data_IF_168126013232
#
_entry.id   IF_168126013232
#
_cell.length_a   1.000
_cell.length_b   1.000
_cell.length_c   1.000
_cell.angle_alpha   90.00
_cell.angle_beta   90.00
_cell.angle_gamma   90.00
#
_symmetry.space_group_name_H-M   'P 1'
#
loop_
_entity.id
_entity.type
_entity.pdbx_description
1 polymer ?
#
# COMPACT_ATOMS: atom_id res chain seq x y z
N UNK A 1 51.15 -46.22 -32.93
CA UNK A 1 50.60 -45.50 -31.86
C UNK A 1 49.44 -44.46 -32.62
N UNK A 2 48.13 -44.77 -32.95
CA UNK A 2 47.10 -44.22 -33.45
C UNK A 2 46.49 -43.15 -32.10
N UNK A 3 47.09 -42.29 -32.00
CA UNK A 3 46.14 -41.36 -31.16
C UNK A 3 44.77 -40.81 -31.80
N UNK A 4 43.68 -40.80 -30.89
CA UNK A 4 42.92 -40.68 -31.29
C UNK A 4 42.83 -38.63 -31.75
N UNK A 5 42.40 -38.21 -32.82
CA UNK A 5 42.21 -36.81 -33.50
C UNK A 5 41.61 -36.20 -32.04
N UNK A 6 42.50 -35.26 -31.09
CA UNK A 6 42.09 -34.42 -29.91
C UNK A 6 41.75 -32.88 -30.61
N UNK A 7 41.35 -31.83 -30.22
CA UNK A 7 40.93 -30.88 -30.42
C UNK A 7 42.01 -30.10 -29.32
N UNK A 8 42.63 -28.88 -29.39
CA UNK A 8 43.05 -27.87 -28.28
C UNK A 8 41.49 -26.92 -28.06
N UNK A 9 41.91 -25.86 -26.92
CA UNK A 9 40.96 -25.75 -26.29
C UNK A 9 40.80 -24.30 -27.57
N UNK A 10 41.59 -23.83 -28.48
CA UNK A 10 41.60 -22.95 -29.67
C UNK A 10 40.66 -23.51 -31.00
N UNK A 11 40.14 -24.68 -30.80
CA UNK A 11 39.45 -25.28 -31.50
C UNK A 11 40.06 -25.93 -32.87
N UNK A 12 41.38 -26.21 -32.60
CA UNK A 12 42.58 -26.83 -33.93
C UNK A 12 42.51 -27.92 -33.37
N UNK A 13 42.47 -28.57 -35.02
CA UNK A 13 42.80 -29.76 -35.24
C UNK A 13 43.86 -30.46 -36.32
N UNK A 14 45.10 -30.70 -35.93
CA UNK A 14 45.80 -31.04 -36.94
C UNK A 14 46.23 -32.55 -36.77
N UNK A 15 45.57 -33.07 -38.57
CA UNK A 15 45.82 -34.20 -38.82
C UNK A 15 46.44 -34.47 -40.09
N UNK A 16 47.04 -35.11 -40.42
CA UNK A 16 48.31 -35.20 -41.70
C UNK A 16 48.47 -34.09 -42.47
N UNK A 17 48.80 -33.08 -41.74
CA UNK A 17 49.27 -32.20 -42.26
C UNK A 17 48.05 -30.81 -42.59
N UNK A 18 46.91 -31.07 -42.36
CA UNK A 18 45.50 -30.15 -42.79
C UNK A 18 45.29 -29.52 -41.44
N UNK A 19 45.26 -28.45 -41.32
CA UNK A 19 44.48 -27.45 -40.15
C UNK A 19 42.90 -27.06 -40.31
N UNK A 20 42.16 -28.20 -39.43
CA UNK A 20 40.76 -27.93 -39.62
C UNK A 20 40.29 -26.80 -38.46
N UNK A 21 40.47 -25.78 -39.15
CA UNK A 21 39.36 -24.98 -37.58
C UNK A 21 38.31 -25.18 -37.45
N UNK A 22 37.83 -25.62 -36.13
CA UNK A 22 36.26 -25.19 -35.88
C UNK A 22 36.71 -24.37 -34.53
N UNK A 23 35.11 -24.02 -34.57
CA UNK A 23 34.63 -23.04 -33.36
C UNK A 23 35.45 -23.39 -31.74
N UNK A 24 35.83 -22.81 -30.86
CA UNK A 24 36.77 -23.03 -29.79
C UNK A 24 35.20 -23.99 -28.87
N UNK A 25 35.67 -24.45 -27.95
CA UNK A 25 35.12 -25.38 -26.81
C UNK A 25 33.61 -24.21 -26.23
N UNK A 26 34.30 -23.03 -26.35
CA UNK A 26 32.97 -22.05 -25.35
C UNK A 26 31.70 -21.67 -26.98
N UNK A 27 32.64 -21.43 -27.88
CA UNK A 27 31.82 -21.49 -29.20
C UNK A 27 30.78 -22.37 -29.57
N UNK A 28 30.85 -23.54 -29.26
CA UNK A 28 30.81 -24.72 -29.60
C UNK A 28 29.05 -25.34 -29.16
N UNK A 29 28.88 -23.74 -27.52
CA UNK A 29 27.32 -24.24 -27.22
C UNK A 29 26.50 -23.11 -27.64
N UNK A 30 25.86 -23.69 -29.00
CA UNK A 30 24.89 -23.16 -29.73
C UNK A 30 23.64 -22.76 -28.76
N UNK A 31 23.25 -23.01 -27.74
CA UNK A 31 22.07 -23.11 -26.85
C UNK A 31 22.58 -21.63 -26.56
N UNK A 32 23.11 -20.84 -26.41
CA UNK A 32 23.31 -19.84 -26.13
C UNK A 32 22.75 -18.87 -27.29
N UNK A 33 22.63 -18.92 -28.60
CA UNK A 33 22.19 -18.17 -29.16
C UNK A 33 20.26 -18.07 -29.42
N UNK A 34 19.87 -19.04 -28.73
CA UNK A 34 18.29 -19.41 -28.57
C UNK A 34 18.30 -18.66 -27.71
N UNK A 35 18.84 -18.25 -27.10
CA UNK A 35 18.16 -16.61 -25.72
C UNK A 35 17.14 -15.81 -26.49
N UNK A 36 16.11 -15.92 -25.76
CA UNK A 36 15.38 -15.21 -26.14
C UNK A 36 14.67 -13.22 -24.84
N UNK A 37 14.57 -12.57 -24.95
CA UNK A 37 14.04 -11.55 -24.40
C UNK A 37 13.50 -11.98 -23.22
N UNK A 38 13.24 -12.39 -22.06
CA UNK A 38 12.27 -12.89 -20.98
C UNK A 38 12.74 -14.41 -20.48
N UNK A 39 14.10 -15.04 -21.05
CA UNK A 39 14.69 -16.06 -20.93
C UNK A 39 15.07 -15.97 -19.49
N UNK A 40 15.25 -16.58 -18.38
CA UNK A 40 15.91 -16.84 -17.30
C UNK A 40 16.92 -17.57 -17.31
N UNK A 41 18.30 -17.24 -16.83
CA UNK A 41 19.90 -17.75 -17.29
C UNK A 41 20.48 -17.43 -15.73
N UNK A 42 20.95 -18.57 -15.53
CA UNK A 42 21.38 -18.80 -14.42
C UNK A 42 23.31 -18.47 -14.46
N UNK A 43 23.85 -17.95 -13.62
CA UNK A 43 25.22 -17.85 -13.53
C UNK A 43 26.12 -17.97 -12.78
N UNK A 44 27.50 -18.04 -12.62
CA UNK A 44 27.95 -18.61 -11.68
C UNK A 44 27.87 -18.08 -10.11
N UNK A 45 28.41 -19.13 -9.20
CA UNK A 45 28.14 -18.53 -7.58
C UNK A 45 26.91 -18.35 -7.70
N UNK A 46 25.39 -19.17 -8.07
CA UNK A 46 24.00 -19.09 -7.59
C UNK A 46 23.49 -17.29 -7.89
N UNK A 47 24.12 -16.86 -9.42
CA UNK A 47 23.77 -16.03 -9.43
C UNK A 47 22.40 -16.07 -11.04
N UNK A 48 21.65 -15.45 -11.02
CA UNK A 48 20.65 -15.15 -11.61
C UNK A 48 20.14 -14.49 -12.29
N UNK A 49 19.20 -13.86 -13.75
CA UNK A 49 19.09 -12.83 -14.47
C UNK A 49 18.17 -13.41 -15.36
N UNK A 50 17.57 -11.80 -16.11
CA UNK A 50 16.64 -11.90 -17.08
C UNK A 50 17.15 -11.20 -18.38
N UNK A 51 17.50 -12.23 -19.52
CA UNK A 51 17.94 -11.76 -20.38
C UNK A 51 17.03 -10.63 -21.31
N UNK A 52 17.66 -9.71 -21.62
CA UNK A 52 17.33 -8.54 -22.13
C UNK A 52 17.33 -8.59 -23.34
N UNK A 53 18.60 -8.42 -24.09
CA UNK A 53 18.73 -8.35 -25.58
C UNK A 53 20.77 -8.93 -25.72
N UNK A 54 21.15 -8.71 -26.87
CA UNK A 54 22.37 -9.07 -27.00
C UNK A 54 23.32 -7.53 -26.87
N UNK A 55 24.25 -7.44 -25.83
CA UNK A 55 25.01 -6.42 -25.98
C UNK A 55 26.11 -5.93 -26.90
N UNK A 56 26.83 -6.57 -27.72
CA UNK A 56 27.19 -7.07 -29.14
C UNK A 56 27.23 -8.13 -30.12
N UNK A 57 27.09 -7.31 -31.32
CA UNK A 57 26.95 -8.00 -32.73
C UNK A 57 28.24 -9.47 -32.85
N UNK A 58 28.87 -9.38 -31.55
CA UNK A 58 29.73 -10.94 -31.74
C UNK A 58 29.35 -11.96 -30.58
N UNK A 59 28.21 -11.48 -29.95
CA UNK A 59 27.47 -12.61 -29.09
C UNK A 59 28.30 -12.83 -27.88
N UNK A 60 29.27 -12.15 -27.53
CA UNK A 60 30.02 -12.78 -26.29
C UNK A 60 30.00 -11.33 -25.19
N UNK A 61 28.82 -10.43 -24.86
CA UNK A 61 27.99 -9.86 -24.27
C UNK A 61 26.74 -10.00 -24.23
N UNK A 62 26.04 -9.73 -23.18
CA UNK A 62 24.04 -9.48 -23.06
C UNK A 62 23.50 -8.64 -21.91
N UNK A 63 23.10 -7.86 -22.70
CA UNK A 63 22.21 -7.21 -20.94
C UNK A 63 21.06 -8.01 -20.67
N UNK A 64 21.20 -7.59 -18.97
CA UNK A 64 19.85 -8.32 -18.06
C UNK A 64 19.37 -7.63 -17.13
N UNK A 65 18.19 -7.98 -17.08
CA UNK A 65 17.18 -7.26 -15.64
C UNK A 65 17.45 -8.40 -14.78
N UNK A 66 16.70 -8.21 -13.29
CA UNK A 66 16.18 -8.29 -12.41
C UNK A 66 17.24 -9.25 -11.79
N UNK A 67 19.20 -8.95 -12.25
CA UNK A 67 19.78 -9.80 -11.76
C UNK A 67 19.80 -9.72 -9.65
N UNK A 68 20.42 -11.11 -9.43
CA UNK A 68 20.33 -11.30 -8.51
C UNK A 68 21.78 -12.18 -8.05
N UNK A 69 22.24 -11.81 -7.39
CA UNK A 69 22.61 -10.30 -5.89
C UNK A 69 22.28 -9.01 -7.07
N UNK A 70 21.66 -8.58 -6.27
CA UNK A 70 21.39 -6.77 -6.85
C UNK A 70 22.61 -5.74 -7.16
N UNK A 71 23.79 -6.35 -6.16
CA UNK A 71 25.33 -5.84 -6.64
C UNK A 71 26.07 -6.08 -7.66
N UNK A 72 25.41 -7.07 -8.43
CA UNK A 72 26.16 -7.15 -9.72
C UNK A 72 25.70 -6.09 -11.15
N UNK A 73 26.68 -5.31 -12.16
CA UNK A 73 25.93 -4.80 -13.00
C UNK A 73 24.65 -5.18 -14.22
N UNK A 74 24.18 -4.60 -15.13
CA UNK A 74 23.07 -5.50 -16.01
C UNK A 74 24.16 -6.32 -17.11
N UNK A 75 24.84 -5.18 -17.89
CA UNK A 75 25.87 -6.53 -18.97
C UNK A 75 26.81 -7.40 -18.34
N UNK A 76 26.77 -8.67 -18.98
CA UNK A 76 27.41 -9.77 -18.62
C UNK A 76 28.47 -10.53 -19.69
N UNK A 77 29.50 -11.08 -19.91
CA UNK A 77 29.98 -12.44 -20.50
C UNK A 77 29.35 -13.55 -20.84
N UNK A 78 29.20 -13.63 -21.82
CA UNK A 78 28.37 -14.85 -21.99
C UNK A 78 28.47 -16.68 -20.89
N UNK A 79 30.23 -16.72 -21.83
CA UNK A 79 30.53 -17.55 -21.24
C UNK A 79 30.18 -18.54 -19.80
N UNK A 80 30.25 -17.43 -18.75
CA UNK A 80 29.49 -17.87 -17.07
C UNK A 80 28.16 -18.26 -17.35
N UNK A 81 27.45 -17.68 -18.26
CA UNK A 81 25.55 -18.02 -18.11
C UNK A 81 25.16 -19.59 -18.67
N UNK A 82 24.13 -20.17 -18.35
CA UNK A 82 23.43 -20.71 -19.06
C UNK A 82 21.88 -20.51 -18.74
N UNK A 83 21.22 -21.24 -20.09
CA UNK A 83 19.62 -20.86 -19.82
C UNK A 83 19.02 -21.55 -18.73
N UNK A 84 18.41 -21.39 -17.90
CA UNK A 84 17.87 -22.25 -16.80
C UNK A 84 16.32 -22.91 -18.09
N UNK A 85 16.55 -24.21 -18.00
CA UNK A 85 14.90 -24.89 -18.69
C UNK A 85 14.41 -25.61 -17.50
N UNK A 86 14.27 -25.84 -16.31
CA UNK A 86 13.85 -26.62 -15.22
C UNK A 86 12.51 -25.42 -15.14
N UNK A 87 11.16 -25.36 -15.15
CA UNK A 87 10.11 -25.00 -15.20
C UNK A 87 9.60 -24.31 -13.66
N UNK A 88 9.68 -24.97 -12.89
CA UNK A 88 9.85 -24.80 -11.50
C UNK A 88 10.72 -24.14 -11.17
N UNK A 89 12.12 -23.90 -10.98
CA UNK A 89 13.36 -22.91 -10.67
C UNK A 89 12.77 -21.63 -11.26
N UNK A 90 12.05 -21.27 -12.42
CA UNK A 90 11.70 -20.39 -13.37
C UNK A 90 10.37 -19.85 -12.73
N UNK A 91 9.54 -20.59 -12.28
CA UNK A 91 8.12 -19.97 -11.90
C UNK A 91 8.88 -19.38 -10.37
N UNK A 92 10.19 -19.91 -9.28
CA UNK A 92 10.12 -19.62 -8.16
C UNK A 92 10.63 -18.30 -8.23
N UNK A 93 11.63 -18.17 -8.90
CA UNK A 93 12.54 -16.90 -9.71
C UNK A 93 11.66 -15.98 -9.60
N UNK A 94 11.18 -15.98 -11.11
CA UNK A 94 10.19 -14.81 -11.31
C UNK A 94 9.14 -15.01 -9.83
N UNK A 95 8.79 -15.51 -9.45
CA UNK A 95 8.00 -15.08 -7.90
C UNK A 95 8.36 -14.64 -7.29
N UNK A 96 9.42 -14.53 -7.10
CA UNK A 96 10.42 -13.88 -5.35
C UNK A 96 11.07 -12.57 -6.45
N UNK A 97 11.12 -12.30 -7.74
CA UNK A 97 10.64 -10.98 -8.03
C UNK A 97 9.58 -10.21 -8.31
N UNK A 98 8.62 -10.79 -8.26
CA UNK A 98 6.92 -10.32 -8.39
C UNK A 98 6.82 -10.00 -7.01
N UNK A 99 7.15 -10.72 -6.08
CA UNK A 99 7.24 -10.80 -3.89
C UNK A 99 8.08 -9.20 -3.75
N UNK A 100 9.14 -9.30 -4.31
CA UNK A 100 10.08 -8.06 -4.28
C UNK A 100 9.65 -6.88 -4.78
N UNK A 101 8.67 -6.61 -5.94
CA UNK A 101 8.64 -5.59 -6.56
C UNK A 101 6.83 -5.22 -6.29
N UNK A 102 6.05 -6.16 -5.99
CA UNK A 102 4.45 -6.27 -5.46
C UNK A 102 3.82 -5.99 -6.36
N UNK A 103 4.45 -6.51 -7.58
CA UNK A 103 3.70 -6.69 -8.88
C UNK A 103 3.86 -7.69 -10.15
N UNK A 104 3.42 -7.86 -10.96
CA UNK A 104 3.22 -9.26 -11.63
C UNK A 104 4.13 -8.52 -13.12
N UNK A 105 5.11 -9.57 -13.13
CA UNK A 105 6.68 -9.20 -14.17
C UNK A 105 5.72 -9.64 -15.72
N UNK A 106 5.81 -8.79 -16.35
CA UNK A 106 5.80 -9.23 -18.04
C UNK A 106 7.23 -9.41 -18.72
N UNK A 107 7.23 -11.05 -18.88
CA UNK A 107 8.46 -10.90 -19.44
C UNK A 107 8.66 -10.31 -20.87
N UNK A 108 7.62 -9.83 -21.53
CA UNK A 108 8.02 -9.46 -23.27
C UNK A 108 8.61 -8.00 -23.12
N UNK A 109 8.21 -7.51 -21.82
CA UNK A 109 8.53 -5.94 -21.68
C UNK A 109 9.71 -5.38 -20.99
N UNK A 110 9.97 -6.86 -19.65
CA UNK A 110 10.35 -6.67 -18.43
C UNK A 110 9.98 -5.55 -17.87
N UNK A 111 8.69 -5.33 -17.77
CA UNK A 111 8.67 -4.17 -16.51
C UNK A 111 7.43 -4.91 -15.65
N UNK A 112 7.68 -4.01 -14.31
CA UNK A 112 6.48 -4.82 -13.67
C UNK A 112 5.16 -4.06 -13.52
N UNK A 113 4.23 -4.88 -13.72
CA UNK A 113 2.61 -4.57 -13.86
C UNK A 113 2.19 -4.37 -12.52
N UNK A 114 2.09 -3.61 -11.82
CA UNK A 114 1.27 -2.89 -10.54
C UNK A 114 -0.37 -3.08 -10.46
N UNK A 115 -0.50 -3.95 -10.37
CA UNK A 115 -2.27 -4.15 -10.50
C UNK A 115 -2.70 -3.88 -8.82
N UNK A 116 -1.85 -3.34 -8.36
CA UNK A 116 -2.07 -2.30 -6.90
C UNK A 116 -3.67 -1.53 -7.67
N UNK A 117 -4.37 -1.02 -6.63
CA UNK A 117 -5.42 -0.36 -6.95
C UNK A 117 -4.67 0.92 -6.66
N UNK A 118 -4.83 2.23 -7.69
CA UNK A 118 -4.50 3.60 -7.15
C UNK A 118 -5.51 4.15 -6.57
N UNK A 119 -4.95 4.07 -4.82
CA UNK A 119 -5.79 4.44 -4.08
C UNK A 119 -5.48 6.11 -4.09
N UNK A 120 -6.58 6.44 -4.07
CA UNK A 120 -6.99 8.19 -4.12
C UNK A 120 -6.55 8.83 -2.98
N UNK A 121 -6.91 10.05 -3.23
CA UNK A 121 -6.74 10.83 -1.93
C UNK A 121 -7.99 10.87 -1.15
N UNK A 122 -8.47 10.57 -0.10
CA UNK A 122 -9.58 9.99 0.70
C UNK A 122 -9.94 8.62 0.89
N UNK A 123 -9.24 7.85 0.09
CA UNK A 123 -9.37 6.21 0.13
C UNK A 123 -8.92 5.85 1.31
N UNK A 124 -9.71 4.68 2.22
CA UNK A 124 -9.48 4.09 3.35
C UNK A 124 -8.61 2.81 2.92
N UNK A 125 -7.46 2.75 3.60
CA UNK A 125 -6.70 1.12 3.15
C UNK A 125 -6.23 0.90 4.55
N UNK A 126 -5.88 -0.17 4.25
CA UNK A 126 -4.85 -1.02 5.29
C UNK A 126 -3.67 -1.45 5.08
N UNK A 127 -2.73 -1.36 5.88
CA UNK A 127 -1.34 -1.28 5.36
C UNK A 127 -0.97 -2.43 6.75
N UNK A 128 -0.35 -3.69 6.04
CA UNK A 128 0.30 -4.61 6.39
C UNK A 128 1.32 -5.01 5.93
N UNK A 129 2.25 -5.77 6.77
CA UNK A 129 3.72 -6.06 6.69
C UNK A 129 4.28 -7.32 8.29
N UNK A 130 5.07 -8.04 7.98
CA UNK A 130 5.96 -8.57 8.80
C UNK A 130 5.34 -8.04 10.63
N UNK A 131 4.32 -8.88 10.85
CA UNK A 131 4.00 -7.89 12.54
C UNK A 131 3.37 -6.48 12.43
N UNK A 132 3.27 -5.69 11.39
CA UNK A 132 2.30 -4.61 10.99
C UNK A 132 1.02 -4.82 10.48
N UNK A 133 0.18 -4.20 11.10
CA UNK A 133 -1.11 -3.60 10.83
C UNK A 133 -1.71 -2.61 10.90
N UNK A 134 -1.91 -1.78 10.23
CA UNK A 134 -2.26 -0.79 10.73
C UNK A 134 -3.78 -0.34 9.44
N UNK A 135 -4.65 0.86 9.98
CA UNK A 135 -6.01 1.27 8.61
C UNK A 135 -5.56 3.08 8.83
N UNK A 136 -5.66 3.42 7.48
CA UNK A 136 -5.90 4.85 7.33
C UNK A 136 -6.44 5.06 6.03
N UNK A 137 -6.20 6.74 6.28
CA UNK A 137 -6.90 7.56 5.11
C UNK A 137 -6.10 7.99 4.38
N UNK A 138 -6.05 8.02 3.09
CA UNK A 138 -4.81 8.30 2.32
C UNK A 138 -5.31 9.68 2.14
N UNK A 139 -3.95 10.53 2.19
CA UNK A 139 -3.54 12.26 1.69
C UNK A 139 -2.80 11.73 0.35
N UNK A 140 -1.48 11.29 0.40
CA UNK A 140 -1.02 10.88 -0.82
C UNK A 140 0.09 9.54 -0.40
N UNK A 141 0.36 9.30 -1.91
CA UNK A 141 1.33 7.82 -2.12
C UNK A 141 2.17 8.23 -3.42
N UNK A 142 3.14 8.14 -2.79
CA UNK A 142 4.43 7.99 -3.16
C UNK A 142 4.93 6.58 -3.56
N UNK A 143 4.69 5.67 -4.66
CA UNK A 143 5.15 4.63 -5.13
C UNK A 143 6.80 4.62 -5.46
N UNK A 144 7.41 5.74 -5.69
CA UNK A 144 8.77 5.84 -5.65
C UNK A 144 9.66 5.89 -4.65
N UNK A 145 9.48 6.69 -3.89
CA UNK A 145 10.25 6.91 -2.40
C UNK A 145 9.66 5.87 -1.79
N UNK A 146 8.12 5.39 -1.84
CA UNK A 146 7.48 4.00 -0.89
C UNK A 146 6.96 5.00 -0.18
N UNK A 147 6.20 6.08 0.19
CA UNK A 147 5.88 6.43 0.81
C UNK A 147 4.31 7.25 0.98
N UNK A 148 3.61 7.08 2.16
CA UNK A 148 2.25 7.23 2.43
C UNK A 148 2.35 8.22 3.31
N UNK A 149 1.02 9.49 2.87
CA UNK A 149 0.65 10.47 3.71
C UNK A 149 -0.41 10.40 3.99
N UNK A 150 -1.13 10.40 4.92
CA UNK A 150 -2.43 10.76 5.70
C UNK A 150 -3.14 11.14 6.88
N UNK A 151 -3.93 11.37 6.31
CA UNK A 151 -5.44 12.22 7.48
C UNK A 151 -4.93 11.68 8.23
N UNK A 152 -5.26 10.52 8.80
CA UNK A 152 -5.82 9.26 10.22
C UNK A 152 -5.17 8.05 10.08
N UNK A 153 -4.31 7.80 10.88
CA UNK A 153 -4.07 6.24 11.02
C UNK A 153 -4.04 5.66 12.33
N UNK A 154 -4.56 4.28 12.30
CA UNK A 154 -4.37 3.67 13.68
C UNK A 154 -3.38 2.22 13.20
N UNK A 155 -2.61 2.36 14.03
CA UNK A 155 -1.39 1.01 14.02
C UNK A 155 -2.38 0.23 15.01
N UNK A 156 -3.46 -0.25 15.25
CA UNK A 156 -4.19 -0.65 16.16
C UNK A 156 -3.87 -0.42 17.52
N UNK A 157 -3.13 0.20 17.94
CA UNK A 157 -2.34 0.46 19.60
C UNK A 157 -2.66 2.33 19.88
N UNK A 158 -2.61 2.73 18.54
CA UNK A 158 -2.27 4.11 18.78
C UNK A 158 -3.02 5.04 17.23
N UNK A 159 -3.72 6.37 17.26
CA UNK A 159 -4.30 6.70 16.52
C UNK A 159 -3.40 8.14 16.58
N UNK A 160 -3.06 8.40 15.22
CA UNK A 160 -1.82 9.26 14.40
C UNK A 160 -2.65 9.95 13.31
N UNK A 161 -2.32 11.57 12.89
CA UNK A 161 -3.20 12.31 12.19
C UNK A 161 -2.45 13.33 11.65
N UNK A 162 -2.47 13.33 10.75
CA UNK A 162 -1.72 14.36 9.53
C UNK A 162 -0.27 14.35 9.62
N UNK A 163 0.28 13.08 9.35
CA UNK A 163 1.58 12.34 9.19
C UNK A 163 2.00 11.57 8.52
N UNK A 164 3.32 11.08 7.99
CA UNK A 164 3.51 9.87 7.24
C UNK A 164 4.13 8.38 7.77
N UNK A 165 3.79 7.75 6.65
CA UNK A 165 4.49 6.70 6.88
C UNK A 165 5.58 5.79 5.55
N UNK A 166 6.34 4.78 5.80
CA UNK A 166 7.43 4.09 4.99
C UNK A 166 6.75 3.09 5.22
N UNK A 167 6.08 2.50 3.70
CA UNK A 167 5.77 1.20 3.01
C UNK A 167 6.88 0.46 2.64
N UNK A 168 8.01 0.63 2.76
CA UNK A 168 9.15 -0.36 1.52
C UNK A 168 8.86 -1.43 2.03
N UNK A 169 8.71 -2.15 2.94
CA UNK A 169 8.56 -3.14 3.78
C UNK A 169 6.96 -3.64 3.61
N UNK A 170 5.88 -3.16 3.39
CA UNK A 170 4.40 -3.11 3.62
C UNK A 170 3.46 -3.35 2.32
N UNK A 171 2.20 -3.53 2.54
CA UNK A 171 1.71 -3.34 1.14
C UNK A 171 0.38 -2.94 2.02
N UNK A 172 0.17 -1.81 0.63
CA UNK A 172 -1.58 -1.13 0.86
C UNK A 172 -2.28 -1.45 0.24
N UNK A 173 -3.74 -2.27 0.92
CA UNK A 173 -4.63 -2.95 0.40
C UNK A 173 -5.88 -2.15 0.90
N UNK A 174 -7.05 -2.45 -0.10
CA UNK A 174 -8.51 -2.35 0.43
C UNK A 174 -8.66 -2.82 1.74
N UNK A 175 -9.45 -1.74 2.52
CA UNK A 175 -9.92 -2.19 4.34
C UNK A 175 -10.96 -2.66 3.89
N UNK A 176 -10.77 -3.84 5.05
CA UNK A 176 -12.40 -4.67 4.85
C UNK A 176 -13.73 -3.49 6.01
N UNK A 177 -14.62 -4.26 5.68
CA UNK A 177 -15.48 -3.62 6.97
C UNK A 177 -15.34 -3.34 8.16
N UNK A 178 -14.99 -4.14 8.84
CA UNK A 178 -14.00 -4.77 10.33
C UNK A 178 -13.27 -3.94 10.86
N UNK A 179 -12.57 -3.84 9.76
CA UNK A 179 -10.87 -2.47 9.44
C UNK A 179 -11.37 -1.34 9.84
N UNK A 180 -12.51 -0.91 9.02
CA UNK A 180 -13.07 0.16 8.54
C UNK A 180 -13.77 1.08 9.77
N UNK A 181 -14.36 -0.06 10.56
CA UNK A 181 -15.56 0.51 12.14
C UNK A 181 -14.48 0.78 13.32
N UNK A 182 -13.10 -0.57 12.97
CA UNK A 182 -11.65 -0.29 14.15
C UNK A 182 -11.31 1.17 13.68
N UNK A 183 -11.01 1.58 12.61
CA UNK A 183 -10.89 3.27 12.90
C UNK A 183 -11.39 4.16 12.63
N UNK A 184 -12.83 4.53 12.27
CA UNK A 184 -13.74 5.18 12.74
C UNK A 184 -13.98 5.17 14.40
N UNK A 185 -14.13 3.58 15.05
CA UNK A 185 -13.85 3.84 16.36
C UNK A 185 -12.48 4.71 17.07
N UNK A 186 -11.42 4.51 17.21
CA UNK A 186 -10.64 5.07 17.51
C UNK A 186 -10.20 6.49 17.05
N UNK A 187 -10.94 7.01 15.77
CA UNK A 187 -11.24 8.57 15.69
C UNK A 187 -12.09 8.72 16.45
N UNK A 188 -13.52 8.40 17.02
CA UNK A 188 -14.48 8.66 17.97
C UNK A 188 -14.29 8.98 19.18
N UNK A 189 -12.83 7.82 19.90
CA UNK A 189 -12.42 7.57 21.28
C UNK A 189 -11.66 9.27 21.09
N UNK A 190 -11.02 9.87 20.11
CA UNK A 190 -10.27 11.04 20.28
C UNK A 190 -11.30 12.10 19.60
N UNK A 191 -12.69 11.77 19.68
CA UNK A 191 -14.12 12.89 19.52
C UNK A 191 -13.48 13.60 18.22
N UNK A 192 -13.08 12.87 17.41
CA UNK A 192 -13.15 12.95 15.96
C UNK A 192 -13.94 12.39 14.79
N UNK A 193 -14.26 13.21 13.74
CA UNK A 193 -15.02 12.50 12.95
C UNK A 193 -14.21 12.70 11.37
N UNK A 194 -14.22 11.82 10.31
CA UNK A 194 -13.89 12.14 8.96
C UNK A 194 -15.07 12.63 8.20
N UNK A 195 -14.85 13.67 7.38
CA UNK A 195 -15.91 14.45 6.99
C UNK A 195 -15.19 13.84 4.95
N UNK A 196 -15.50 13.35 4.49
CA UNK A 196 -15.14 12.84 2.97
C UNK A 196 -15.57 14.08 1.94
N UNK A 197 -16.31 14.96 2.31
CA UNK A 197 -16.59 15.89 1.28
C UNK A 197 -15.44 17.11 1.36
N UNK A 198 -15.19 17.40 2.45
CA UNK A 198 -14.02 18.95 2.74
C UNK A 198 -13.20 17.72 3.02
N UNK A 199 -12.26 16.59 3.21
CA UNK A 199 -11.55 15.97 3.72
C UNK A 199 -10.78 16.54 4.94
N UNK A 200 -11.13 16.51 5.88
CA UNK A 200 -10.81 17.10 7.17
C UNK A 200 -11.50 16.45 8.08
N UNK A 201 -10.50 16.06 9.27
CA UNK A 201 -11.08 15.13 10.17
C UNK A 201 -11.47 16.42 11.17
N UNK A 202 -13.33 16.64 11.81
CA UNK A 202 -14.13 17.33 12.48
C UNK A 202 -14.35 16.83 13.63
N UNK A 203 -13.74 17.73 14.48
CA UNK A 203 -14.41 17.34 16.36
C UNK A 203 -15.63 16.83 15.90
N UNK A 204 -15.86 15.74 16.94
CA UNK A 204 -17.72 15.49 17.25
C UNK A 204 -18.04 16.19 18.01
N UNK A 205 -19.27 16.15 18.35
CA UNK A 205 -20.12 17.41 18.90
C UNK A 205 -19.50 17.13 20.38
N UNK A 206 -18.94 17.89 21.27
CA UNK A 206 -18.96 17.14 22.55
C UNK A 206 -20.22 16.38 23.57
N UNK A 207 -19.61 14.80 23.60
CA UNK A 207 -21.15 14.59 24.31
C UNK A 207 -20.56 15.19 25.44
N UNK A 208 -21.42 15.99 26.09
CA UNK A 208 -22.16 16.41 27.63
C UNK A 208 -22.67 15.64 28.24
N UNK A 209 -22.18 14.85 28.88
CA UNK A 209 -23.07 14.12 30.24
C UNK A 209 -23.64 14.94 31.40
N UNK A 210 -24.84 14.79 30.66
CA UNK A 210 -26.23 15.41 31.50
C UNK A 210 -26.45 14.51 32.69
N UNK A 211 -26.64 15.11 33.93
CA UNK A 211 -27.68 14.26 35.19
C UNK A 211 -29.26 15.00 35.20
N UNK A 212 -30.06 14.35 35.43
CA UNK A 212 -31.78 14.84 35.34
C UNK A 212 -31.33 16.25 36.22
N UNK A 213 -32.46 17.52 35.86
CA UNK A 213 -32.35 18.63 36.01
C UNK A 213 -31.03 19.61 36.31
N UNK A 214 -29.65 18.93 35.02
CA UNK A 214 -28.67 19.63 34.77
C UNK A 214 -29.55 20.73 34.23
N UNK A 215 -29.25 22.30 33.94
CA UNK A 215 -29.34 23.21 33.08
C UNK A 215 -28.78 23.20 32.25
N UNK A 216 -29.67 22.67 30.95
CA UNK A 216 -29.47 22.72 28.91
C UNK A 216 -29.95 23.91 28.44
N UNK A 217 -29.38 24.08 27.32
CA UNK A 217 -29.60 24.73 25.90
C UNK A 217 -30.03 23.42 25.07
N UNK A 218 -31.50 23.56 24.40
CA UNK A 218 -31.75 22.77 23.38
C UNK A 218 -31.86 23.08 22.22
N UNK A 219 -31.99 22.59 20.78
CA UNK A 219 -32.57 22.88 19.64
C UNK A 219 -32.41 21.00 18.67
N UNK A 220 -33.28 21.75 17.76
CA UNK A 220 -33.29 20.31 16.48
C UNK A 220 -32.34 21.03 15.57
N UNK A 221 -32.32 21.75 14.78
CA UNK A 221 -31.16 22.36 13.70
C UNK A 221 -30.62 23.73 14.13
N UNK A 222 -29.89 23.96 13.21
CA UNK A 222 -28.86 25.11 13.50
C UNK A 222 -29.43 26.24 12.95
N UNK A 223 -30.74 26.01 12.47
CA UNK A 223 -31.37 27.60 12.01
C UNK A 223 -32.28 27.89 13.37
N UNK A 224 -32.54 26.64 14.25
CA UNK A 224 -33.46 27.34 15.43
C UNK A 224 -33.20 27.75 16.73
N UNK A 225 -33.25 28.69 17.37
CA UNK A 225 -32.54 29.51 18.22
C UNK A 225 -32.36 28.43 19.31
N UNK A 226 -31.40 28.74 20.77
CA UNK A 226 -31.44 27.42 21.63
C UNK A 226 -32.68 28.10 22.36
N UNK A 227 -33.09 26.61 23.16
CA UNK A 227 -34.16 26.71 24.09
C UNK A 227 -33.64 26.34 25.79
N UNK A 228 -33.61 27.18 26.58
CA UNK A 228 -33.80 26.48 27.87
C UNK A 228 -34.17 25.44 28.53
N UNK A 229 -34.33 24.27 29.13
CA UNK A 229 -35.06 23.81 29.82
C UNK A 229 -33.50 22.35 31.11
N UNK A 230 -34.43 21.80 32.03
CA UNK A 230 -33.84 21.02 32.76
C UNK A 230 -33.79 19.45 31.70
N UNK A 231 -32.52 19.25 31.93
CA UNK A 231 -32.48 17.47 31.31
C UNK A 231 -33.62 16.53 32.04
N UNK A 232 -33.70 15.81 31.51
CA UNK A 232 -34.38 14.57 32.43
C UNK A 232 -33.72 13.24 31.63
N UNK A 233 -33.39 13.04 30.75
CA UNK A 233 -32.94 11.84 30.32
C UNK A 233 -32.41 11.29 28.58
N UNK A 234 -31.21 10.89 28.32
CA UNK A 234 -30.72 10.54 27.17
C UNK A 234 -31.55 9.17 26.42
N UNK A 235 -32.00 8.84 25.44
CA UNK A 235 -32.64 7.95 24.83
C UNK A 235 -32.28 7.76 23.68
N UNK A 236 -31.25 7.01 23.19
CA UNK A 236 -30.48 6.64 21.85
C UNK A 236 -31.26 6.36 20.64
N UNK A 237 -32.38 5.75 21.41
CA UNK A 237 -33.56 4.66 20.72
C UNK A 237 -34.68 6.24 19.77
N UNK A 238 -34.39 7.26 20.08
CA UNK A 238 -35.16 8.54 19.49
C UNK A 238 -34.30 8.94 18.68
N UNK A 239 -35.22 9.19 17.65
CA UNK A 239 -34.66 10.02 16.59
C UNK A 239 -33.82 11.63 17.08
N UNK A 240 -34.74 12.00 18.29
CA UNK A 240 -34.41 12.89 19.29
C UNK A 240 -33.96 12.47 20.40
N UNK A 241 -32.74 12.35 20.88
CA UNK A 241 -32.18 11.39 21.84
C UNK A 241 -32.48 12.33 23.09
N UNK A 242 -32.45 13.31 23.17
CA UNK A 242 -32.14 14.30 24.57
C UNK A 242 -33.42 14.75 24.99
N UNK A 243 -34.20 14.36 26.31
CA UNK A 243 -35.58 14.87 26.80
C UNK A 243 -35.48 15.36 27.56
N UNK A 244 -36.44 16.61 27.62
CA UNK A 244 -36.46 17.81 28.30
C UNK A 244 -37.46 17.90 29.30
N UNK A 245 -37.26 18.27 30.58
CA UNK A 245 -37.98 19.10 31.50
C UNK A 245 -39.07 20.42 31.20
N UNK A 246 -39.97 20.62 30.65
CA UNK A 246 -40.31 21.78 30.17
C UNK A 246 -41.74 22.18 30.52
N UNK A 247 -42.22 23.42 31.27
CA UNK A 247 -43.32 23.70 31.74
C UNK A 247 -44.56 23.65 30.88
N UNK A 248 -44.20 23.96 29.55
CA UNK A 248 -45.29 24.17 28.84
C UNK A 248 -45.75 23.13 27.72
N UNK A 249 -47.01 22.11 27.40
CA UNK A 249 -47.89 21.25 27.24
C UNK A 249 -47.18 21.41 25.41
N UNK A 250 -46.48 20.82 24.81
CA UNK A 250 -46.37 20.71 23.28
C UNK A 250 -45.86 19.40 23.41
N UNK A 251 -46.09 18.48 22.26
CA UNK A 251 -46.14 17.28 22.41
C UNK A 251 -44.78 16.43 21.82
N UNK A 252 -43.61 17.26 22.41
CA UNK A 252 -42.57 16.95 21.54
C UNK A 252 -41.13 17.62 22.37
N UNK A 253 -40.92 16.72 23.91
CA UNK A 253 -39.78 16.95 24.75
C UNK A 253 -38.68 16.78 24.42
N UNK A 254 -38.19 16.13 23.62
CA UNK A 254 -36.82 15.80 22.61
C UNK A 254 -36.09 16.28 21.34
N UNK A 255 -35.35 16.66 21.82
CA UNK A 255 -34.24 17.32 21.17
C UNK A 255 -33.21 16.61 20.25
N UNK A 256 -32.47 17.20 19.13
CA UNK A 256 -31.46 16.28 18.91
C UNK A 256 -29.87 17.24 19.50
N UNK A 257 -30.24 18.08 19.59
CA UNK A 257 -28.85 19.23 20.52
C UNK A 257 -29.02 19.52 21.75
N UNK A 258 -27.94 19.18 22.78
CA UNK A 258 -27.94 19.71 23.88
C UNK A 258 -27.01 20.12 24.61
N UNK A 259 -26.75 21.03 24.96
CA UNK A 259 -25.63 21.84 25.57
C UNK A 259 -25.76 22.62 27.03
N UNK A 260 -24.94 22.51 28.20
CA UNK A 260 -24.73 23.34 29.05
C UNK A 260 -25.51 24.49 29.22
N UNK A 261 -26.52 24.93 29.53
CA UNK A 261 -26.46 26.37 29.97
C UNK A 261 -25.51 26.81 30.30
N UNK A 262 -25.02 26.72 31.55
CA UNK A 262 -23.50 27.08 32.22
C UNK A 262 -21.92 27.52 31.37
N UNK A 263 -21.55 28.66 31.22
CA UNK A 263 -21.07 28.82 30.31
C UNK A 263 -21.23 29.33 29.31
N UNK A 264 -22.64 28.71 28.75
CA UNK A 264 -23.18 29.43 27.27
C UNK A 264 -24.41 30.61 27.30
N UNK A 265 -24.62 30.75 28.55
CA UNK A 265 -25.84 31.44 28.48
C UNK A 265 -26.00 32.70 27.26
N UNK A 266 -25.30 32.88 26.62
CA UNK A 266 -25.32 34.08 25.61
C UNK A 266 -25.43 33.44 24.27
N UNK A 267 -26.13 32.16 24.39
CA UNK A 267 -26.48 31.79 22.81
C UNK A 267 -27.74 31.86 23.08
N UNK A 268 -28.69 31.57 24.80
CA UNK A 268 -29.81 31.56 24.76
C UNK A 268 -30.51 32.49 24.02
N UNK A 269 -31.74 31.83 23.13
CA UNK A 269 -32.91 32.82 22.42
C UNK A 269 -31.80 33.25 20.74
N UNK A 270 -30.67 32.41 20.22
CA UNK A 270 -29.84 33.13 19.70
C UNK A 270 -30.06 31.82 18.59
N UNK A 271 -29.29 32.19 17.20
CA UNK A 271 -29.08 31.09 16.13
C UNK A 271 -27.28 30.50 16.06
N UNK A 272 -26.75 31.03 17.00
CA UNK A 272 -25.24 31.31 16.84
C UNK A 272 -24.82 29.39 17.04
N UNK A 273 -23.88 29.44 16.80
CA UNK A 273 -23.20 27.94 16.70
C UNK A 273 -22.78 27.41 18.07
N UNK A 274 -23.02 26.72 18.78
CA UNK A 274 -21.96 26.08 20.10
C UNK A 274 -20.79 25.62 19.65
N UNK A 275 -19.53 26.34 19.55
CA UNK A 275 -18.72 25.76 19.32
C UNK A 275 -17.64 24.75 19.94
N UNK A 276 -18.38 24.05 21.10
CA UNK A 276 -17.60 23.16 21.80
C UNK A 276 -17.19 23.19 22.77
#
# INVERSE_FOLDING_TARGET
HNKEPWFDKDGKLCKEGVLCIYPSKSMRDWEKFAWKKGDVLAGAFGASCIFDKWANDDYTRFDAKFVTPKSRGTTFEVEDWCKITNEACIRQYIRDIEEDNGGKLNLTTLEIENNQPEFKDGDIVCISGMGYLACGIVKSIDNSSKKLEYYALNDMSTLKTDDWLSFEDKHIQPITETQQIILFEALAKENKAWNAETKTLEDLPKKCEFKPFDKVLVRNTDTEEWFPGFFEKFDSTWNNPYHIMNRRSMTDFAFKQCIPYEGNEHLLGTTDEWKG
#
